data_IF_179385028223
#
_entry.id   IF_179385028223
#
_cell.length_a   1.000
_cell.length_b   1.000
_cell.length_c   1.000
_cell.angle_alpha   90.00
_cell.angle_beta   90.00
_cell.angle_gamma   90.00
#
_symmetry.space_group_name_H-M   'P 1'
#
loop_
_entity.id
_entity.type
_entity.pdbx_description
1 polymer ?
2 non-polymer ?
3 non-polymer ?
4 non-polymer ?
5 water ?
#
# COMPACT_ATOMS: atom_id res chain seq x y z
N UNK A 11 -11.72 -19.02 -5.51
CA UNK A 11 -10.60 -18.12 -5.11
C UNK A 11 -10.77 -16.77 -5.83
N UNK A 12 -10.89 -15.69 -5.07
CA UNK A 12 -11.27 -14.37 -5.64
C UNK A 12 -10.16 -13.72 -6.44
N UNK A 13 -8.92 -14.18 -6.26
CA UNK A 13 -7.75 -13.63 -6.96
C UNK A 13 -7.06 -14.72 -7.79
N UNK A 14 -7.84 -15.65 -8.32
CA UNK A 14 -7.31 -16.73 -9.15
C UNK A 14 -6.44 -16.16 -10.27
N UNK A 15 -5.23 -16.67 -10.39
CA UNK A 15 -4.33 -16.27 -11.47
C UNK A 15 -3.60 -14.96 -11.24
N UNK A 16 -3.91 -14.20 -10.20
CA UNK A 16 -3.24 -12.91 -9.99
C UNK A 16 -1.83 -13.15 -9.43
N UNK A 17 -0.95 -12.21 -9.75
CA UNK A 17 0.47 -12.23 -9.33
C UNK A 17 0.72 -10.82 -8.79
N UNK A 18 0.98 -10.74 -7.49
CA UNK A 18 1.04 -9.43 -6.81
C UNK A 18 2.41 -9.14 -6.24
N UNK A 19 2.81 -7.89 -6.33
CA UNK A 19 3.92 -7.31 -5.55
C UNK A 19 3.28 -6.50 -4.44
N UNK A 20 3.66 -6.74 -3.21
CA UNK A 20 3.19 -5.96 -2.06
C UNK A 20 4.43 -5.36 -1.39
N UNK A 21 4.63 -4.06 -1.57
CA UNK A 21 5.77 -3.40 -0.95
C UNK A 21 5.50 -3.18 0.51
N UNK A 22 6.55 -3.21 1.31
CA UNK A 22 6.32 -3.17 2.76
C UNK A 22 5.40 -4.27 3.23
N UNK A 23 5.55 -5.42 2.60
CA UNK A 23 4.67 -6.58 2.81
C UNK A 23 5.08 -7.48 3.95
N UNK A 24 6.13 -7.12 4.69
CA UNK A 24 6.66 -7.98 5.74
C UNK A 24 6.13 -7.68 7.12
N UNK A 25 5.34 -6.61 7.27
CA UNK A 25 4.83 -6.12 8.57
C UNK A 25 3.41 -5.63 8.36
N UNK A 26 2.64 -5.69 9.45
CA UNK A 26 1.43 -4.87 9.59
C UNK A 26 0.44 -5.02 8.46
N UNK A 27 -0.02 -3.91 7.93
CA UNK A 27 -1.02 -3.89 6.86
C UNK A 27 -0.52 -4.69 5.65
N UNK A 28 0.70 -4.47 5.22
CA UNK A 28 1.21 -5.16 4.03
C UNK A 28 1.24 -6.66 4.22
N UNK A 29 1.64 -7.12 5.40
CA UNK A 29 1.67 -8.56 5.69
C UNK A 29 0.26 -9.15 5.59
N UNK A 30 -0.73 -8.48 6.14
CA UNK A 30 -2.12 -8.97 6.08
C UNK A 30 -2.62 -8.98 4.65
N UNK A 31 -2.30 -7.94 3.87
CA UNK A 31 -2.67 -7.93 2.44
C UNK A 31 -2.09 -9.19 1.78
N UNK A 32 -0.78 -9.43 1.99
CA UNK A 32 -0.15 -10.59 1.36
C UNK A 32 -0.85 -11.89 1.80
N UNK A 33 -1.13 -12.00 3.11
CA UNK A 33 -1.79 -13.21 3.66
C UNK A 33 -3.13 -13.45 2.97
N UNK A 34 -3.97 -12.47 2.91
CA UNK A 34 -5.30 -12.65 2.31
C UNK A 34 -5.19 -12.82 0.80
N UNK A 35 -4.22 -12.18 0.17
CA UNK A 35 -4.03 -12.40 -1.28
C UNK A 35 -3.71 -13.87 -1.54
N UNK A 36 -2.78 -14.45 -0.78
CA UNK A 36 -2.46 -15.87 -0.92
C UNK A 36 -3.72 -16.70 -0.66
N UNK A 37 -4.46 -16.38 0.40
CA UNK A 37 -5.68 -17.14 0.76
C UNK A 37 -6.64 -17.16 -0.42
N UNK A 38 -6.70 -16.09 -1.19
CA UNK A 38 -7.63 -15.94 -2.33
C UNK A 38 -7.00 -16.39 -3.66
N UNK A 39 -5.86 -17.07 -3.61
CA UNK A 39 -5.33 -17.72 -4.82
C UNK A 39 -4.26 -16.94 -5.54
N UNK A 40 -3.87 -15.76 -5.06
CA UNK A 40 -2.79 -15.02 -5.73
C UNK A 40 -1.44 -15.63 -5.38
N UNK A 41 -0.47 -15.39 -6.26
CA UNK A 41 0.95 -15.58 -5.94
C UNK A 41 1.48 -14.19 -5.58
N UNK A 42 2.36 -14.14 -4.57
CA UNK A 42 2.74 -12.85 -4.00
C UNK A 42 4.25 -12.77 -3.79
N UNK A 43 4.81 -11.63 -4.14
CA UNK A 43 6.15 -11.25 -3.66
C UNK A 43 5.94 -10.09 -2.68
N UNK A 44 6.44 -10.27 -1.46
CA UNK A 44 6.49 -9.20 -0.45
C UNK A 44 7.90 -8.62 -0.43
N UNK A 45 7.97 -7.29 -0.26
CA UNK A 45 9.26 -6.64 -0.10
C UNK A 45 9.38 -6.00 1.27
N UNK A 46 10.61 -5.80 1.69
CA UNK A 46 10.93 -5.05 2.90
C UNK A 46 12.41 -4.82 2.94
N UNK A 47 12.82 -3.97 3.88
CA UNK A 47 14.24 -3.59 3.97
C UNK A 47 15.07 -4.63 4.73
N UNK A 48 14.42 -5.56 5.51
CA UNK A 48 15.23 -6.32 6.47
C UNK A 48 15.02 -7.78 6.16
N UNK A 49 16.10 -8.47 5.85
CA UNK A 49 16.01 -9.87 5.42
C UNK A 49 15.46 -10.82 6.47
N UNK A 50 15.92 -10.77 7.70
CA UNK A 50 15.43 -11.73 8.71
C UNK A 50 13.92 -11.60 8.87
N UNK A 51 13.45 -10.37 8.98
CA UNK A 51 12.00 -10.11 9.13
C UNK A 51 11.25 -10.66 7.92
N UNK A 52 11.76 -10.36 6.73
CA UNK A 52 11.04 -10.73 5.50
C UNK A 52 11.01 -12.22 5.26
N UNK A 53 12.09 -12.90 5.56
CA UNK A 53 12.13 -14.36 5.40
C UNK A 53 11.09 -15.00 6.33
N UNK A 54 11.05 -14.58 7.58
CA UNK A 54 10.08 -15.09 8.57
C UNK A 54 8.67 -14.76 8.10
N UNK A 55 8.45 -13.55 7.60
CA UNK A 55 7.11 -13.14 7.18
C UNK A 55 6.61 -14.06 6.05
N UNK A 56 7.42 -14.27 5.02
CA UNK A 56 6.96 -15.08 3.86
C UNK A 56 6.61 -16.50 4.34
N UNK A 57 7.47 -17.10 5.13
CA UNK A 57 7.25 -18.47 5.58
C UNK A 57 6.01 -18.56 6.47
N UNK A 58 5.66 -17.51 7.19
CA UNK A 58 4.47 -17.53 8.07
C UNK A 58 3.20 -17.67 7.23
N UNK A 59 3.25 -17.27 5.96
CA UNK A 59 2.06 -17.29 5.07
C UNK A 59 2.03 -18.58 4.26
N UNK A 60 3.14 -18.99 3.68
CA UNK A 60 3.13 -20.16 2.81
C UNK A 60 4.49 -20.50 2.26
N UNK A 61 4.50 -21.52 1.42
CA UNK A 61 5.71 -21.95 0.75
C UNK A 61 6.00 -21.11 -0.49
N UNK A 62 7.15 -21.36 -1.08
CA UNK A 62 7.65 -20.55 -2.20
C UNK A 62 6.89 -20.77 -3.51
N UNK A 63 5.99 -21.76 -3.57
CA UNK A 63 5.10 -21.85 -4.75
C UNK A 63 4.02 -20.77 -4.71
N UNK A 64 3.81 -20.11 -3.57
CA UNK A 64 2.77 -19.05 -3.47
C UNK A 64 3.30 -17.73 -2.97
N UNK A 65 4.39 -17.68 -2.21
CA UNK A 65 4.84 -16.40 -1.66
C UNK A 65 6.36 -16.42 -1.52
N UNK A 66 6.97 -15.31 -1.88
CA UNK A 66 8.41 -15.12 -1.71
C UNK A 66 8.68 -13.73 -1.18
N UNK A 67 9.80 -13.59 -0.47
CA UNK A 67 10.29 -12.30 0.00
C UNK A 67 11.43 -11.84 -0.88
N UNK A 68 11.43 -10.56 -1.23
CA UNK A 68 12.56 -9.91 -1.91
C UNK A 68 12.93 -8.67 -1.09
N UNK A 69 14.19 -8.59 -0.70
CA UNK A 69 14.72 -7.41 -0.02
C UNK A 69 14.82 -6.25 -1.00
N UNK A 70 14.09 -5.19 -0.73
CA UNK A 70 14.03 -4.02 -1.60
C UNK A 70 13.49 -2.87 -0.79
N UNK A 71 14.13 -1.72 -0.92
CA UNK A 71 13.66 -0.42 -0.41
C UNK A 71 12.90 0.26 -1.55
N UNK A 72 11.65 0.61 -1.32
CA UNK A 72 10.79 1.18 -2.37
C UNK A 72 11.37 2.49 -2.92
N UNK A 73 12.22 3.17 -2.14
CA UNK A 73 12.87 4.40 -2.62
C UNK A 73 13.98 4.12 -3.64
N UNK A 74 14.38 2.85 -3.79
CA UNK A 74 15.49 2.41 -4.66
C UNK A 74 14.96 2.19 -6.09
N UNK A 75 15.13 3.20 -6.92
CA UNK A 75 14.59 3.14 -8.30
C UNK A 75 15.15 1.96 -9.08
N UNK A 76 16.46 1.77 -9.06
CA UNK A 76 17.05 0.72 -9.89
C UNK A 76 16.54 -0.66 -9.49
N UNK A 77 16.23 -0.87 -8.23
CA UNK A 77 15.78 -2.17 -7.78
C UNK A 77 14.36 -2.52 -8.25
N UNK A 78 13.60 -1.56 -8.72
CA UNK A 78 12.20 -1.79 -9.15
C UNK A 78 12.14 -2.72 -10.36
N UNK A 79 12.93 -2.48 -11.41
CA UNK A 79 12.87 -3.36 -12.60
C UNK A 79 13.39 -4.73 -12.22
N UNK A 80 14.26 -4.85 -11.28
CA UNK A 80 14.79 -6.18 -10.88
C UNK A 80 13.73 -6.92 -10.05
N UNK A 81 12.94 -6.17 -9.28
CA UNK A 81 11.84 -6.74 -8.47
C UNK A 81 10.77 -7.32 -9.40
N UNK A 82 10.38 -6.59 -10.44
CA UNK A 82 9.43 -7.13 -11.42
C UNK A 82 10.02 -8.38 -12.09
N UNK A 83 11.30 -8.32 -12.46
CA UNK A 83 11.89 -9.48 -13.13
C UNK A 83 11.89 -10.69 -12.21
N UNK A 84 12.27 -10.52 -10.96
CA UNK A 84 12.32 -11.62 -10.00
C UNK A 84 10.92 -12.21 -9.83
N UNK A 85 9.93 -11.35 -9.69
CA UNK A 85 8.53 -11.79 -9.46
C UNK A 85 8.05 -12.58 -10.68
N UNK A 86 8.30 -12.06 -11.87
CA UNK A 86 7.86 -12.68 -13.14
C UNK A 86 8.58 -14.01 -13.32
N UNK A 87 9.86 -14.09 -13.01
CA UNK A 87 10.58 -15.37 -13.14
C UNK A 87 9.92 -16.40 -12.23
N UNK A 88 9.52 -16.02 -11.03
CA UNK A 88 8.91 -16.94 -10.06
C UNK A 88 7.51 -17.38 -10.53
N UNK A 89 6.68 -16.43 -10.90
CA UNK A 89 5.22 -16.62 -10.92
C UNK A 89 4.55 -16.24 -12.23
N UNK A 90 5.30 -15.72 -13.18
CA UNK A 90 4.74 -15.19 -14.43
C UNK A 90 4.34 -13.73 -14.29
N UNK A 91 3.74 -13.17 -15.35
CA UNK A 91 3.53 -11.71 -15.42
C UNK A 91 2.80 -11.15 -14.20
N UNK A 92 3.34 -10.05 -13.70
CA UNK A 92 2.71 -9.34 -12.57
C UNK A 92 1.38 -8.74 -13.04
N UNK A 93 0.37 -8.88 -12.20
CA UNK A 93 -0.98 -8.35 -12.47
C UNK A 93 -1.38 -7.25 -11.46
N UNK A 94 -0.70 -7.17 -10.32
CA UNK A 94 -1.23 -6.41 -9.18
C UNK A 94 -0.06 -5.83 -8.43
N UNK A 95 -0.08 -4.52 -8.20
CA UNK A 95 0.98 -3.84 -7.44
C UNK A 95 0.32 -3.11 -6.29
N UNK A 96 0.74 -3.41 -5.09
CA UNK A 96 0.28 -2.71 -3.88
C UNK A 96 1.45 -1.91 -3.34
N UNK A 97 1.38 -0.60 -3.57
CA UNK A 97 2.42 0.35 -3.12
C UNK A 97 2.11 0.72 -1.68
N UNK A 98 2.59 -0.09 -0.76
CA UNK A 98 2.27 0.02 0.67
C UNK A 98 3.49 0.46 1.50
N UNK A 99 4.71 0.32 1.03
CA UNK A 99 5.88 0.74 1.82
C UNK A 99 5.72 2.20 2.21
N UNK A 100 6.07 2.50 3.45
CA UNK A 100 5.98 3.87 3.93
C UNK A 100 6.61 4.02 5.28
N UNK A 101 6.98 5.24 5.60
CA UNK A 101 7.53 5.63 6.91
C UNK A 101 6.78 6.87 7.40
N UNK A 102 6.91 7.11 8.69
CA UNK A 102 6.26 8.28 9.32
C UNK A 102 7.32 9.01 10.14
N UNK A 103 7.09 10.30 10.24
CA UNK A 103 7.86 11.26 11.04
C UNK A 103 6.83 12.02 11.90
N UNK A 104 7.12 12.19 13.17
CA UNK A 104 6.19 12.85 14.12
C UNK A 104 6.58 14.32 14.28
N UNK A 105 6.45 15.11 13.23
CA UNK A 105 6.87 16.52 13.28
C UNK A 105 5.79 17.34 12.62
N UNK A 106 5.53 18.52 13.16
CA UNK A 106 4.75 19.53 12.45
C UNK A 106 5.52 19.96 11.20
N UNK A 107 4.82 20.58 10.27
CA UNK A 107 5.49 21.25 9.13
C UNK A 107 6.61 22.16 9.66
N UNK A 108 6.26 23.01 10.63
CA UNK A 108 7.22 23.94 11.21
C UNK A 108 8.50 23.24 11.66
N UNK A 109 8.34 22.12 12.33
CA UNK A 109 9.47 21.43 12.99
C UNK A 109 10.14 20.39 12.11
N UNK A 110 9.72 20.25 10.86
CA UNK A 110 10.31 19.22 9.99
C UNK A 110 11.67 19.69 9.48
N UNK A 111 12.70 18.89 9.68
CA UNK A 111 13.98 19.19 9.04
C UNK A 111 13.95 18.82 7.56
N UNK A 112 14.81 19.43 6.78
CA UNK A 112 14.84 19.08 5.37
C UNK A 112 15.26 17.62 5.18
N UNK A 113 16.15 17.13 6.02
CA UNK A 113 16.53 15.71 5.95
C UNK A 113 15.31 14.81 6.15
N UNK A 114 14.49 15.11 7.17
CA UNK A 114 13.26 14.34 7.45
C UNK A 114 12.32 14.39 6.24
N UNK A 115 12.12 15.60 5.73
CA UNK A 115 11.25 15.83 4.57
C UNK A 115 11.67 14.93 3.40
N UNK A 116 12.93 15.03 3.02
CA UNK A 116 13.39 14.30 1.82
C UNK A 116 13.35 12.79 2.07
N UNK A 117 13.72 12.35 3.27
CA UNK A 117 13.72 10.90 3.54
C UNK A 117 12.30 10.36 3.44
N UNK A 118 11.35 10.99 4.11
CA UNK A 118 9.96 10.49 4.09
C UNK A 118 9.42 10.51 2.65
N UNK A 119 9.65 11.59 1.92
CA UNK A 119 9.12 11.64 0.55
C UNK A 119 9.80 10.58 -0.34
N UNK A 120 11.05 10.23 -0.06
CA UNK A 120 11.74 9.24 -0.91
C UNK A 120 11.02 7.89 -0.87
N UNK A 121 10.46 7.52 0.26
CA UNK A 121 9.73 6.23 0.37
C UNK A 121 8.27 6.43 -0.02
N UNK A 122 7.63 7.39 0.65
CA UNK A 122 6.15 7.49 0.63
C UNK A 122 5.66 8.06 -0.70
N UNK A 123 6.47 8.89 -1.34
CA UNK A 123 6.04 9.53 -2.60
C UNK A 123 6.84 8.93 -3.77
N UNK A 124 8.17 9.01 -3.72
CA UNK A 124 8.91 8.43 -4.86
C UNK A 124 8.62 6.93 -5.01
N UNK A 125 8.53 6.19 -3.92
CA UNK A 125 8.32 4.75 -4.02
C UNK A 125 7.01 4.44 -4.71
N UNK A 126 5.96 5.20 -4.36
CA UNK A 126 4.66 4.99 -5.01
C UNK A 126 4.73 5.37 -6.47
N UNK A 127 5.38 6.49 -6.78
CA UNK A 127 5.60 6.88 -8.18
C UNK A 127 6.33 5.79 -8.96
N UNK A 128 7.43 5.30 -8.41
CA UNK A 128 8.21 4.27 -9.13
C UNK A 128 7.37 3.02 -9.38
N UNK A 129 6.64 2.58 -8.37
CA UNK A 129 5.84 1.36 -8.54
C UNK A 129 4.66 1.55 -9.47
N UNK A 130 4.07 2.75 -9.44
CA UNK A 130 2.93 3.05 -10.32
C UNK A 130 3.42 3.17 -11.76
N UNK A 131 4.46 3.97 -11.98
CA UNK A 131 5.00 4.17 -13.34
C UNK A 131 5.39 2.80 -13.92
N UNK A 132 6.19 2.04 -13.19
CA UNK A 132 6.68 0.77 -13.73
C UNK A 132 5.55 -0.24 -13.84
N UNK A 133 4.62 -0.26 -12.90
CA UNK A 133 3.46 -1.14 -13.03
C UNK A 133 2.68 -0.88 -14.30
N UNK A 134 2.49 0.38 -14.64
CA UNK A 134 1.77 0.70 -15.90
C UNK A 134 2.58 0.13 -17.05
N UNK A 135 3.86 0.43 -17.12
CA UNK A 135 4.66 -0.01 -18.28
C UNK A 135 4.64 -1.54 -18.39
N UNK A 136 4.78 -2.23 -17.27
CA UNK A 136 4.97 -3.69 -17.29
C UNK A 136 3.66 -4.43 -17.41
N UNK A 137 2.53 -3.82 -17.07
CA UNK A 137 1.24 -4.54 -17.02
C UNK A 137 0.28 -4.11 -18.11
N UNK A 138 0.49 -2.96 -18.75
CA UNK A 138 -0.50 -2.49 -19.73
C UNK A 138 -0.60 -3.45 -20.90
N UNK A 139 -1.79 -3.48 -21.48
CA UNK A 139 -2.05 -4.09 -22.80
C UNK A 139 -1.81 -5.59 -22.80
N UNK A 140 -1.98 -6.26 -21.66
CA UNK A 140 -1.72 -7.70 -21.55
C UNK A 140 -2.97 -8.46 -21.15
N UNK A 141 -4.13 -7.83 -21.06
CA UNK A 141 -5.37 -8.54 -20.70
C UNK A 141 -5.31 -9.18 -19.32
N UNK A 142 -4.56 -8.58 -18.42
CA UNK A 142 -4.32 -9.16 -17.08
C UNK A 142 -5.38 -8.76 -16.07
N UNK A 143 -6.25 -7.81 -16.39
CA UNK A 143 -7.08 -7.26 -15.32
C UNK A 143 -6.20 -6.66 -14.23
N UNK A 144 -5.26 -5.83 -14.66
CA UNK A 144 -4.22 -5.34 -13.75
C UNK A 144 -4.78 -4.25 -12.83
N UNK A 145 -4.23 -4.21 -11.64
CA UNK A 145 -4.71 -3.29 -10.58
C UNK A 145 -3.51 -2.79 -9.77
N UNK A 146 -3.42 -1.45 -9.67
CA UNK A 146 -2.41 -0.78 -8.83
C UNK A 146 -3.17 -0.18 -7.67
N UNK A 147 -2.78 -0.56 -6.47
CA UNK A 147 -3.43 -0.14 -5.22
C UNK A 147 -2.39 0.66 -4.46
N UNK A 148 -2.62 1.98 -4.40
CA UNK A 148 -1.68 2.88 -3.74
C UNK A 148 -2.18 3.19 -2.33
N UNK A 149 -1.34 2.91 -1.35
CA UNK A 149 -1.72 3.09 0.05
C UNK A 149 -1.54 4.57 0.41
N UNK A 150 -2.65 5.31 0.45
CA UNK A 150 -2.74 6.61 1.09
C UNK A 150 -3.13 6.35 2.57
N UNK A 151 -3.89 7.21 3.18
CA UNK A 151 -4.32 7.09 4.59
C UNK A 151 -5.37 8.17 4.82
N UNK A 152 -5.93 8.21 6.02
CA UNK A 152 -6.77 9.35 6.39
C UNK A 152 -6.00 10.67 6.23
N UNK A 153 -4.68 10.64 6.40
CA UNK A 153 -3.82 11.82 6.24
C UNK A 153 -3.66 12.23 4.79
N UNK A 154 -4.29 11.53 3.85
CA UNK A 154 -4.48 12.04 2.50
C UNK A 154 -5.70 12.91 2.32
N UNK A 155 -6.59 12.92 3.32
CA UNK A 155 -7.83 13.71 3.31
C UNK A 155 -7.79 14.87 4.28
N UNK A 156 -7.28 14.67 5.47
CA UNK A 156 -7.31 15.68 6.53
C UNK A 156 -5.90 15.89 7.04
N UNK A 157 -5.65 17.11 7.51
CA UNK A 157 -4.39 17.41 8.18
C UNK A 157 -4.30 16.76 9.55
N UNK A 158 -3.06 16.57 9.98
CA UNK A 158 -2.72 16.28 11.39
C UNK A 158 -1.58 17.20 11.69
N UNK A 159 -1.68 18.05 12.73
CA UNK A 159 -0.63 19.03 12.99
C UNK A 159 0.75 18.43 13.24
N UNK A 160 0.81 17.16 13.65
CA UNK A 160 2.05 16.47 14.03
C UNK A 160 2.57 15.60 12.90
N UNK A 161 1.98 15.66 11.70
CA UNK A 161 2.35 14.73 10.59
C UNK A 161 2.52 15.49 9.28
N UNK A 162 3.23 16.61 9.30
CA UNK A 162 3.26 17.50 8.13
C UNK A 162 3.78 16.86 6.86
N UNK A 163 4.97 16.30 6.90
CA UNK A 163 5.54 15.65 5.71
C UNK A 163 4.71 14.43 5.30
N UNK A 164 4.21 13.69 6.27
CA UNK A 164 3.34 12.53 5.99
C UNK A 164 2.10 12.97 5.24
N UNK A 165 1.47 14.05 5.70
CA UNK A 165 0.31 14.63 5.00
C UNK A 165 0.66 15.00 3.56
N UNK A 166 1.80 15.68 3.35
CA UNK A 166 2.21 16.00 1.99
C UNK A 166 2.27 14.73 1.15
N UNK A 167 2.91 13.69 1.68
CA UNK A 167 3.11 12.47 0.89
C UNK A 167 1.77 11.82 0.53
N UNK A 168 0.85 11.79 1.48
CA UNK A 168 -0.40 11.07 1.30
C UNK A 168 -1.36 11.81 0.40
N UNK A 169 -1.33 13.15 0.45
CA UNK A 169 -2.09 13.97 -0.50
C UNK A 169 -1.54 13.79 -1.90
N UNK A 170 -0.21 13.76 -2.04
CA UNK A 170 0.39 13.54 -3.36
C UNK A 170 -0.04 12.19 -3.93
N UNK A 171 0.01 11.14 -3.15
CA UNK A 171 -0.35 9.79 -3.61
C UNK A 171 -1.82 9.82 -4.03
N UNK A 172 -2.66 10.47 -3.26
CA UNK A 172 -4.10 10.52 -3.56
C UNK A 172 -4.34 11.05 -4.97
N UNK A 173 -3.75 12.21 -5.29
CA UNK A 173 -4.09 12.88 -6.56
C UNK A 173 -3.28 12.33 -7.74
N UNK A 174 -2.01 12.00 -7.50
CA UNK A 174 -1.20 11.34 -8.55
C UNK A 174 -1.89 10.07 -9.06
N UNK A 175 -2.51 9.34 -8.14
CA UNK A 175 -3.17 8.08 -8.51
C UNK A 175 -4.32 8.35 -9.46
N UNK A 176 -5.05 9.45 -9.28
CA UNK A 176 -6.15 9.79 -10.20
C UNK A 176 -5.59 10.06 -11.59
N UNK A 177 -4.46 10.75 -11.70
CA UNK A 177 -3.84 11.00 -13.02
C UNK A 177 -3.57 9.67 -13.72
N UNK A 178 -2.91 8.77 -13.01
CA UNK A 178 -2.56 7.46 -13.56
C UNK A 178 -3.80 6.67 -13.95
N UNK A 179 -4.81 6.67 -13.09
CA UNK A 179 -6.07 5.97 -13.38
C UNK A 179 -6.65 6.47 -14.69
N UNK A 180 -6.71 7.80 -14.85
CA UNK A 180 -7.30 8.39 -16.06
C UNK A 180 -6.52 8.00 -17.30
N UNK A 181 -5.20 8.14 -17.26
CA UNK A 181 -4.39 7.83 -18.43
C UNK A 181 -4.61 6.38 -18.85
N UNK A 182 -4.58 5.48 -17.89
CA UNK A 182 -4.75 4.04 -18.15
C UNK A 182 -6.14 3.77 -18.72
N UNK A 183 -7.17 4.43 -18.21
CA UNK A 183 -8.54 4.24 -18.69
C UNK A 183 -8.67 4.75 -20.11
N UNK A 184 -8.22 5.98 -20.35
CA UNK A 184 -8.35 6.62 -21.66
C UNK A 184 -7.61 5.85 -22.76
N UNK A 185 -6.51 5.23 -22.40
CA UNK A 185 -5.69 4.49 -23.37
C UNK A 185 -6.05 3.01 -23.41
N UNK A 186 -7.08 2.57 -22.69
CA UNK A 186 -7.52 1.17 -22.74
C UNK A 186 -6.35 0.26 -22.39
N UNK A 187 -5.59 0.60 -21.35
CA UNK A 187 -4.42 -0.20 -20.94
C UNK A 187 -4.80 -1.47 -20.17
N UNK A 188 -6.03 -1.60 -19.70
CA UNK A 188 -6.44 -2.69 -18.80
C UNK A 188 -5.60 -2.65 -17.52
N UNK A 189 -5.46 -1.45 -16.96
CA UNK A 189 -4.83 -1.21 -15.66
C UNK A 189 -5.74 -0.24 -14.92
N UNK A 190 -6.14 -0.58 -13.71
CA UNK A 190 -6.87 0.32 -12.81
C UNK A 190 -5.93 0.81 -11.74
N UNK A 191 -6.20 2.01 -11.22
CA UNK A 191 -5.38 2.59 -10.15
C UNK A 191 -6.35 3.20 -9.15
N UNK A 192 -6.22 2.83 -7.88
CA UNK A 192 -7.10 3.33 -6.82
C UNK A 192 -6.26 3.54 -5.57
N UNK A 193 -6.78 4.33 -4.65
CA UNK A 193 -6.12 4.53 -3.35
C UNK A 193 -6.96 3.95 -2.23
N UNK A 194 -6.25 3.44 -1.23
CA UNK A 194 -6.83 2.95 0.03
C UNK A 194 -6.36 3.88 1.12
N UNK A 195 -7.28 4.20 2.02
CA UNK A 195 -7.03 5.18 3.07
C UNK A 195 -7.37 4.60 4.42
N UNK A 196 -6.42 3.87 5.05
CA UNK A 196 -6.61 3.40 6.41
C UNK A 196 -6.72 4.56 7.39
N UNK A 197 -7.61 4.40 8.37
CA UNK A 197 -7.47 5.10 9.64
C UNK A 197 -6.47 4.41 10.52
N UNK A 198 -6.65 4.50 11.81
CA UNK A 198 -5.67 3.91 12.74
C UNK A 198 -5.87 2.38 12.79
N UNK A 199 -4.75 1.69 12.69
CA UNK A 199 -4.72 0.21 12.63
C UNK A 199 -3.73 -0.31 13.66
N UNK A 200 -4.19 -1.23 14.51
CA UNK A 200 -3.34 -1.82 15.54
C UNK A 200 -2.26 -2.68 14.88
N UNK A 201 -1.01 -2.41 15.20
CA UNK A 201 0.16 -3.17 14.76
C UNK A 201 1.14 -3.21 15.91
N UNK A 202 2.15 -4.12 15.84
CA UNK A 202 3.22 -4.08 16.83
C UNK A 202 3.85 -2.70 17.00
N UNK A 203 4.03 -1.94 15.94
CA UNK A 203 4.63 -0.58 16.07
C UNK A 203 3.74 0.35 16.88
N UNK A 204 2.43 0.25 16.74
CA UNK A 204 1.51 1.04 17.60
C UNK A 204 1.65 0.55 19.05
N UNK A 205 1.66 -0.77 19.22
CA UNK A 205 1.77 -1.37 20.57
C UNK A 205 3.05 -0.90 21.26
N UNK A 206 4.10 -0.64 20.51
CA UNK A 206 5.42 -0.25 21.05
C UNK A 206 5.37 1.17 21.61
N UNK A 207 4.38 1.97 21.23
CA UNK A 207 4.32 3.38 21.66
C UNK A 207 3.28 3.51 22.76
N UNK A 208 3.75 3.63 24.00
CA UNK A 208 2.85 3.68 25.16
C UNK A 208 1.82 4.79 24.96
N UNK A 209 0.55 4.47 25.17
CA UNK A 209 -0.53 5.46 25.12
C UNK A 209 -1.09 5.70 23.74
N UNK A 210 -0.45 5.19 22.69
CA UNK A 210 -0.85 5.56 21.30
C UNK A 210 -2.26 5.04 21.00
N UNK A 211 -2.49 3.75 21.24
CA UNK A 211 -3.81 3.16 20.91
C UNK A 211 -4.92 3.91 21.64
N UNK A 212 -4.71 4.23 22.90
CA UNK A 212 -5.77 4.93 23.66
C UNK A 212 -6.02 6.31 23.08
N UNK A 213 -4.98 7.03 22.70
CA UNK A 213 -5.21 8.36 22.07
C UNK A 213 -6.00 8.17 20.77
N UNK A 214 -5.60 7.18 19.97
CA UNK A 214 -6.23 6.95 18.65
C UNK A 214 -7.71 6.51 18.79
N UNK A 215 -8.03 5.95 19.95
CA UNK A 215 -9.36 5.35 20.20
C UNK A 215 -10.32 6.34 20.84
N UNK A 216 -9.87 7.52 21.19
CA UNK A 216 -10.77 8.55 21.73
C UNK A 216 -11.84 8.84 20.68
N UNK A 217 -13.05 9.12 21.12
CA UNK A 217 -14.19 9.29 20.17
C UNK A 217 -13.96 10.51 19.27
N UNK A 218 -13.23 11.51 19.74
CA UNK A 218 -12.88 12.70 18.93
C UNK A 218 -11.86 12.38 17.84
N UNK A 219 -11.27 11.20 17.88
CA UNK A 219 -10.38 10.71 16.82
C UNK A 219 -11.14 9.64 16.04
N UNK A 220 -11.34 8.46 16.61
CA UNK A 220 -12.04 7.37 15.93
C UNK A 220 -13.40 7.20 16.57
N UNK A 221 -14.49 7.56 15.88
CA UNK A 221 -15.83 7.47 16.47
C UNK A 221 -16.21 6.09 16.98
N UNK A 222 -15.73 5.02 16.34
CA UNK A 222 -15.99 3.66 16.82
C UNK A 222 -15.38 3.38 18.19
N UNK A 223 -14.46 4.21 18.68
CA UNK A 223 -13.95 4.06 20.05
C UNK A 223 -12.91 2.97 20.19
N UNK A 224 -12.36 2.52 19.09
CA UNK A 224 -11.27 1.54 19.01
C UNK A 224 -10.63 1.72 17.64
N UNK A 225 -9.47 1.13 17.48
CA UNK A 225 -8.77 1.17 16.19
C UNK A 225 -8.97 -0.13 15.44
N UNK A 226 -8.54 -0.17 14.20
CA UNK A 226 -8.76 -1.31 13.33
C UNK A 226 -7.67 -2.35 13.46
N UNK A 227 -7.70 -3.31 12.58
CA UNK A 227 -6.68 -4.36 12.56
C UNK A 227 -6.26 -4.56 11.10
N UNK A 228 -5.07 -5.15 10.86
CA UNK A 228 -4.55 -5.22 9.50
C UNK A 228 -5.50 -5.85 8.48
N UNK A 229 -6.24 -6.89 8.89
CA UNK A 229 -7.18 -7.52 7.94
C UNK A 229 -8.27 -6.58 7.45
N UNK A 230 -8.59 -5.53 8.21
CA UNK A 230 -9.54 -4.54 7.71
C UNK A 230 -9.03 -3.92 6.40
N UNK A 231 -7.74 -3.72 6.30
CA UNK A 231 -7.17 -3.15 5.05
C UNK A 231 -6.97 -4.26 4.03
N UNK A 232 -6.61 -5.46 4.45
CA UNK A 232 -6.45 -6.58 3.52
C UNK A 232 -7.74 -6.80 2.72
N UNK A 233 -8.91 -6.78 3.36
CA UNK A 233 -10.13 -7.16 2.63
C UNK A 233 -10.50 -6.14 1.57
N UNK A 234 -10.32 -4.84 1.82
CA UNK A 234 -10.63 -3.86 0.74
C UNK A 234 -9.62 -4.03 -0.39
N UNK A 235 -8.36 -4.36 -0.06
CA UNK A 235 -7.37 -4.63 -1.11
C UNK A 235 -7.73 -5.86 -1.94
N UNK A 236 -8.27 -6.92 -1.33
CA UNK A 236 -8.71 -8.08 -2.12
C UNK A 236 -9.75 -7.62 -3.16
N UNK A 237 -10.74 -6.87 -2.70
CA UNK A 237 -11.77 -6.34 -3.62
C UNK A 237 -11.12 -5.59 -4.77
N UNK A 238 -10.19 -4.69 -4.46
CA UNK A 238 -9.59 -3.84 -5.51
C UNK A 238 -8.66 -4.61 -6.44
N UNK A 239 -8.01 -5.67 -5.95
CA UNK A 239 -7.14 -6.51 -6.81
C UNK A 239 -7.98 -7.41 -7.71
N UNK A 240 -9.16 -7.77 -7.26
CA UNK A 240 -10.00 -8.74 -7.97
C UNK A 240 -10.73 -8.08 -9.15
N UNK A 241 -11.19 -8.93 -10.04
CA UNK A 241 -12.00 -8.48 -11.18
C UNK A 241 -13.38 -8.03 -10.72
N UNK A 242 -13.75 -8.26 -9.48
CA UNK A 242 -15.02 -7.72 -8.94
C UNK A 242 -15.08 -6.20 -9.07
N UNK A 243 -13.93 -5.54 -9.04
CA UNK A 243 -13.82 -4.08 -9.03
C UNK A 243 -13.41 -3.55 -10.40
N UNK A 244 -13.73 -4.24 -11.48
CA UNK A 244 -13.32 -3.87 -12.85
C UNK A 244 -13.85 -2.51 -13.31
N UNK A 245 -14.86 -1.93 -12.69
CA UNK A 245 -15.35 -0.58 -13.04
C UNK A 245 -14.87 0.48 -12.07
N UNK A 246 -14.07 0.12 -11.07
CA UNK A 246 -13.55 1.07 -10.08
C UNK A 246 -12.15 1.49 -10.48
N UNK A 247 -11.99 2.80 -10.77
CA UNK A 247 -10.65 3.35 -11.04
C UNK A 247 -10.69 4.82 -10.67
N UNK A 248 -9.54 5.32 -10.19
CA UNK A 248 -9.42 6.72 -9.83
C UNK A 248 -10.11 7.10 -8.53
N UNK A 249 -10.48 6.11 -7.73
CA UNK A 249 -11.28 6.34 -6.52
C UNK A 249 -10.51 6.06 -5.25
N UNK A 250 -11.11 6.49 -4.16
CA UNK A 250 -10.51 6.50 -2.82
C UNK A 250 -11.40 5.68 -1.89
N UNK A 251 -10.80 4.70 -1.25
CA UNK A 251 -11.52 3.70 -0.43
C UNK A 251 -11.06 3.86 1.02
N UNK A 252 -11.94 4.37 1.87
CA UNK A 252 -11.62 4.81 3.23
C UNK A 252 -12.13 3.79 4.24
N UNK A 253 -11.22 3.30 5.08
CA UNK A 253 -11.54 2.28 6.10
C UNK A 253 -10.96 2.79 7.41
N UNK A 254 -11.76 3.54 8.17
CA UNK A 254 -11.18 4.44 9.19
C UNK A 254 -12.01 4.54 10.47
N UNK A 255 -13.00 3.69 10.68
CA UNK A 255 -13.77 3.76 11.92
C UNK A 255 -14.56 5.04 12.09
N UNK A 256 -14.77 5.77 11.01
CA UNK A 256 -15.48 7.05 11.05
C UNK A 256 -14.63 8.28 11.17
N UNK A 257 -13.30 8.15 11.21
CA UNK A 257 -12.41 9.29 11.50
C UNK A 257 -12.75 10.51 10.64
N UNK A 258 -12.82 10.31 9.32
CA UNK A 258 -13.01 11.40 8.36
C UNK A 258 -14.47 11.81 8.19
N UNK A 259 -15.40 11.09 8.77
CA UNK A 259 -16.84 11.39 8.62
C UNK A 259 -17.28 12.55 9.50
N UNK A 260 -16.50 12.87 10.53
CA UNK A 260 -16.77 14.01 11.44
C UNK A 260 -15.77 15.13 11.23
X LIG B 1 -8.52 -4.33 -14.19
X LIG B 1 -9.92 -4.77 -14.23
X LIG B 1 -7.90 -3.68 -15.38
X LIG B 1 -8.78 -3.12 -16.44
X LIG C 1 -9.80 15.01 14.31
X LIG C 1 -11.17 14.78 14.35
X LIG C 1 -9.35 15.80 15.51
X LIG C 1 -9.57 15.07 16.72
X LIG D 1 -12.91 15.93 10.53
X LIG E 1 7.72 24.18 19.17
X LIG F 1 4.26 -3.74 12.64
X LIG G 1 11.42 -2.47 -16.92
#
# INVERSE_FOLDING_TARGET
>A
HHHHHHGSGTDRLKGKVAIVTGGTLGIGLAIADKFVEEGAKVVITGRHADVGEKAAKSIGGTDVIRFVQHDASDEAGWTKLFDTTEEAFGPVTTVVNNAGIAVSKSVEDTTTEEWRKLLSVNLDGVFFGTRLGIKRMKNKGLGASIINMSSIEGFVGDPTLGAYNASKGAVRIMSKSAALDCALKDYDVRVNTVHPGYIKTPLVDDLEGAEEMMSQRTKTPMGHIGEPNDIAWICVYLASDESKFATGAEFVVDGGYTAQ
>B hetero
1 EDO C1 O1 C2 O2
>C hetero
1 EDO C1 O1 C2 O2
>D hetero
1 MG MG
>E hetero
1 MG MG
>F hetero
1 CL CL
>G hetero
1 CL CL
#
